data_IF_618481757450
#
_entry.id   IF_618481757450
#
_cell.length_a   1.000
_cell.length_b   1.000
_cell.length_c   1.000
_cell.angle_alpha   90.00
_cell.angle_beta   90.00
_cell.angle_gamma   90.00
#
_symmetry.space_group_name_H-M   'P 1'
#
loop_
_entity.id
_entity.type
_entity.pdbx_description
1 polymer ?
#
# COMPACT_ATOMS: atom_id res chain seq x y z
N UNK A 1 -1.92 -7.63 -7.66
CA UNK A 1 -1.85 -6.31 -8.53
C UNK A 1 0.12 -6.24 -8.28
N UNK A 2 0.25 -5.21 -9.28
CA UNK A 2 1.92 -4.95 -9.01
C UNK A 2 2.59 -3.91 -8.33
N UNK A 3 4.20 -3.68 -8.28
CA UNK A 3 4.60 -2.90 -7.35
C UNK A 3 4.31 -1.34 -7.89
N UNK A 4 4.14 -1.29 -8.92
CA UNK A 4 3.65 0.08 -9.18
C UNK A 4 2.52 0.72 -9.59
N UNK A 5 1.84 0.08 -9.53
CA UNK A 5 0.45 0.47 -9.20
C UNK A 5 0.10 0.42 -7.09
N UNK A 6 1.01 -0.01 -6.76
CA UNK A 6 0.84 0.34 -5.61
C UNK A 6 1.61 1.68 -4.68
N UNK A 7 2.66 1.84 -5.58
CA UNK A 7 3.17 2.65 -5.20
C UNK A 7 2.66 4.17 -5.77
N UNK A 8 1.95 4.26 -7.01
CA UNK A 8 0.79 5.45 -7.73
C UNK A 8 -0.27 5.24 -6.65
N UNK A 9 -0.99 4.53 -5.85
CA UNK A 9 -1.82 4.48 -5.13
C UNK A 9 -1.02 5.54 -3.51
N UNK A 10 0.15 5.25 -3.43
CA UNK A 10 0.57 5.62 -2.15
C UNK A 10 0.66 7.32 -2.58
N UNK A 11 1.80 7.72 -3.52
CA UNK A 11 1.66 9.05 -4.23
C UNK A 11 0.41 10.12 -4.39
N UNK A 12 -0.91 9.51 -4.95
CA UNK A 12 -2.02 10.03 -4.40
C UNK A 12 -2.07 10.40 -3.38
N UNK A 13 -2.58 9.18 -2.04
CA UNK A 13 -2.66 9.54 -1.04
C UNK A 13 -1.96 9.83 -0.06
N UNK A 14 -0.49 10.10 -0.03
CA UNK A 14 0.52 10.14 0.76
C UNK A 14 0.51 11.94 -0.19
N UNK A 15 -0.18 12.62 -0.94
CA UNK A 15 0.40 13.57 -1.91
C UNK A 15 1.88 13.63 -2.24
N UNK A 16 2.49 12.67 -2.31
CA UNK A 16 4.06 12.59 -2.26
C UNK A 16 4.87 11.97 -3.93
N UNK A 17 5.28 12.95 -5.01
CA UNK A 17 5.76 12.10 -5.96
C UNK A 17 6.74 11.29 -6.02
N UNK A 18 7.83 11.41 -4.84
CA UNK A 18 9.01 10.59 -4.33
C UNK A 18 8.73 9.32 -3.78
N UNK A 19 7.99 8.23 -3.91
CA UNK A 19 7.68 7.03 -3.30
C UNK A 19 8.16 6.25 -4.59
N UNK A 20 9.33 5.40 -3.72
CA UNK A 20 10.21 4.18 -3.95
C UNK A 20 9.75 3.57 -3.75
N UNK A 21 9.64 1.92 -4.57
CA UNK A 21 8.99 0.63 -3.99
C UNK A 21 9.27 -0.05 -2.59
N UNK A 22 10.18 0.57 -2.12
CA UNK A 22 10.86 0.12 -0.45
C UNK A 22 10.58 1.32 0.73
N UNK A 23 9.64 2.32 -0.16
CA UNK A 23 9.23 3.34 0.99
C UNK A 23 8.17 3.01 2.11
N UNK A 24 8.79 3.23 3.23
CA UNK A 24 7.66 2.97 3.98
C UNK A 24 6.95 3.82 4.33
N UNK A 25 5.39 3.74 4.34
CA UNK A 25 4.44 4.29 4.19
C UNK A 25 4.42 5.29 5.59
N UNK A 26 4.79 5.38 6.49
CA UNK A 26 4.59 5.55 8.30
C UNK A 26 5.61 6.03 8.07
N UNK A 27 6.72 5.92 8.07
CA UNK A 27 7.88 6.96 7.26
C UNK A 27 7.61 8.26 7.00
N UNK A 28 7.16 7.93 5.59
CA UNK A 28 6.49 9.08 4.66
C UNK A 28 5.52 10.15 5.04
N UNK A 29 5.00 10.03 6.63
CA UNK A 29 3.83 10.79 7.03
C UNK A 29 2.72 9.89 7.07
N UNK A 30 2.19 8.64 6.09
CA UNK A 30 1.15 8.48 6.36
C UNK A 30 0.52 8.01 7.60
N UNK A 31 -0.54 7.57 8.03
CA UNK A 31 -1.63 7.62 9.37
C UNK A 31 -2.19 6.57 8.77
N UNK A 32 -3.56 6.16 10.02
CA UNK A 32 -4.51 5.17 10.08
C UNK A 32 -5.49 5.22 9.48
N UNK A 33 -5.81 6.67 8.80
CA UNK A 33 -6.83 6.86 7.70
C UNK A 33 -6.42 7.15 6.30
N UNK A 34 -5.34 7.26 6.43
CA UNK A 34 -4.64 7.44 5.03
C UNK A 34 -4.20 5.51 4.47
N UNK A 35 -3.70 5.03 5.48
CA UNK A 35 -3.47 3.42 5.62
C UNK A 35 -4.88 2.53 4.81
N UNK A 36 -6.05 3.09 5.90
CA UNK A 36 -7.44 2.93 5.48
C UNK A 36 -8.16 3.03 3.61
N UNK A 37 -7.38 3.90 3.55
CA UNK A 37 -7.99 4.65 2.29
C UNK A 37 -7.02 4.00 1.16
N UNK A 38 -6.02 3.80 0.97
CA UNK A 38 -5.01 2.74 0.90
C UNK A 38 -5.66 1.71 0.31
N UNK A 39 -5.60 1.11 1.47
CA UNK A 39 -6.12 -0.59 1.50
C UNK A 39 -7.80 -0.64 0.10
N UNK A 40 -8.13 0.39 0.71
CA UNK A 40 -9.77 0.53 -0.03
C UNK A 40 -9.39 1.00 -1.50
N UNK A 41 -8.36 1.49 -1.90
CA UNK A 41 -8.33 1.30 -3.12
C UNK A 41 -7.34 0.43 -3.94
N UNK A 42 -6.86 -0.36 -3.25
CA UNK A 42 -5.65 -2.02 -3.70
C UNK A 42 -7.29 -2.62 -3.60
N UNK A 43 -8.16 -2.29 -2.89
CA UNK A 43 -9.30 -4.33 -2.49
C UNK A 43 -10.19 -3.41 -4.12
N UNK A 44 -10.76 -2.14 -4.41
CA UNK A 44 -11.39 -1.58 -5.93
C UNK A 44 -10.61 -2.23 -6.92
N UNK A 45 -9.42 -2.14 -6.73
CA UNK A 45 -8.38 -2.03 -7.90
C UNK A 45 -7.93 -3.58 -8.55
N UNK A 46 -7.86 -4.32 -7.82
CA UNK A 46 -7.65 -5.81 -7.31
C UNK A 46 -8.54 -6.83 -7.04
N UNK A 47 -9.48 -6.68 -5.98
CA UNK A 47 -10.36 -7.34 -5.67
C UNK A 47 -9.46 -8.28 -4.25
N UNK A 48 -8.49 -7.92 -3.67
CA UNK A 48 -7.29 -8.74 -2.70
C UNK A 48 -7.66 -7.92 -1.10
N UNK A 49 -8.93 -8.54 -0.44
CA UNK A 49 -8.68 -7.87 1.33
C UNK A 49 -7.52 -7.93 1.94
N UNK A 50 -6.91 -6.99 1.70
CA UNK A 50 -5.44 -6.65 2.92
C UNK A 50 -6.39 -6.10 4.42
N UNK A 51 -5.69 -6.59 5.46
CA UNK A 51 -6.42 -6.26 6.51
C UNK A 51 -5.40 -5.34 7.19
N UNK A 52 -5.88 -4.48 8.36
CA UNK A 52 -5.09 -3.25 8.40
C UNK A 52 -3.28 -4.12 9.79
N UNK A 53 -3.50 -5.34 9.61
CA UNK A 53 -2.56 -6.03 10.13
C UNK A 53 -1.40 -6.19 9.17
N UNK A 54 -1.67 -6.57 7.81
CA UNK A 54 -1.16 -6.97 7.08
C UNK A 54 0.11 -5.63 6.65
N UNK A 55 -0.95 -4.56 6.50
CA UNK A 55 -0.23 -3.21 6.16
C UNK A 55 1.03 -2.95 6.79
N UNK A 56 0.45 -3.30 8.51
CA UNK A 56 1.45 -2.53 9.30
C UNK A 56 2.72 -3.90 9.51
N UNK A 57 2.43 -4.99 8.79
CA UNK A 57 3.31 -5.86 8.98
C UNK A 57 4.54 -5.71 7.65
N UNK A 58 3.50 -5.20 6.59
CA UNK A 58 4.53 -4.82 5.55
C UNK A 58 4.21 -3.33 4.65
N UNK A 59 4.80 -1.99 5.32
CA UNK A 59 4.54 -1.06 5.24
C UNK A 59 4.78 -0.36 3.46
N UNK A 60 5.46 -1.18 2.45
CA UNK A 60 5.90 -0.84 1.62
C UNK A 60 5.11 -1.09 0.28
N UNK A 61 4.97 -0.27 -1.05
CA UNK A 61 4.33 -0.90 -1.99
C UNK A 61 5.49 -2.59 -2.47
N UNK A 62 6.20 -2.41 -2.20
CA UNK A 62 6.84 -3.79 -2.48
C UNK A 62 6.44 -5.12 -1.65
N UNK A 63 6.28 -4.98 -0.58
CA UNK A 63 6.35 -5.63 0.14
C UNK A 63 4.16 -6.52 0.42
N UNK A 64 3.33 -5.27 -0.02
CA UNK A 64 2.37 -5.50 -0.38
C UNK A 64 1.79 -6.05 -1.71
N UNK A 65 2.91 -5.92 -2.72
CA UNK A 65 2.21 -6.52 -3.72
C UNK A 65 2.68 -8.36 -3.32
N UNK A 66 3.66 -8.13 -2.75
CA UNK A 66 3.94 -9.66 -2.35
C UNK A 66 3.00 -10.40 -1.82
N UNK A 67 2.16 -9.73 -0.58
CA UNK A 67 0.85 -10.21 0.25
C UNK A 67 -0.26 -10.20 -0.67
N UNK A 68 -0.04 -9.64 -2.24
CA UNK A 68 -1.54 -9.48 -2.73
C UNK A 68 -1.10 -10.83 -3.47
N UNK A 69 0.08 -11.06 -4.40
CA UNK A 69 0.33 -12.37 -4.97
C UNK A 69 0.52 -13.57 -4.31
N UNK A 70 0.69 -13.55 -3.25
CA UNK A 70 0.56 -14.99 -2.32
C UNK A 70 -0.73 -14.99 -0.76
N UNK A 71 -1.55 -15.39 -1.64
CA UNK A 71 -3.03 -14.95 -1.05
C UNK A 71 -2.50 -16.46 -0.26
N UNK A 72 -2.76 -16.33 1.44
CA UNK A 72 -2.63 -17.40 2.16
C UNK A 72 -3.80 -18.29 2.20
#
# INVERSE_FOLDING_TARGET
MNVAAISEIFRETLENDEISDDSDFFVLGGDSLLATRVLSAIARACGAELDFDDFLDAPTPAALAKKIASPA
#
